data_IF_479770211347
#
_entry.id   IF_479770211347
#
_cell.length_a   1.000
_cell.length_b   1.000
_cell.length_c   1.000
_cell.angle_alpha   90.00
_cell.angle_beta   90.00
_cell.angle_gamma   90.00
#
_symmetry.space_group_name_H-M   'P 1'
#
loop_
_entity.id
_entity.type
_entity.pdbx_description
1 polymer ?
#
# COMPACT_ATOMS: atom_id res chain seq x y z
N UNK A 1 15.48 -12.58 -3.32
CA UNK A 1 16.21 -11.44 -3.74
C UNK A 1 17.61 -12.28 -2.70
N UNK A 2 17.35 -13.57 -2.00
CA UNK A 2 18.49 -14.14 -1.25
C UNK A 2 19.50 -14.88 -2.36
N UNK A 3 19.08 -14.90 -3.20
CA UNK A 3 20.86 -15.26 -4.37
C UNK A 3 21.47 -14.06 -4.84
N UNK A 4 21.20 -12.72 -4.80
CA UNK A 4 21.52 -11.37 -4.79
C UNK A 4 23.21 -11.95 -4.17
N UNK A 5 24.57 -11.58 -5.03
CA UNK A 5 26.21 -11.18 -4.40
C UNK A 5 26.62 -10.05 -4.45
N UNK A 6 26.96 -9.65 -3.68
CA UNK A 6 28.00 -8.34 -3.45
C UNK A 6 29.42 -8.72 -3.74
N UNK A 7 29.88 -7.76 -5.06
CA UNK A 7 31.57 -8.38 -5.36
C UNK A 7 32.28 -7.72 -4.27
N UNK A 8 33.50 -7.51 -4.74
CA UNK A 8 34.52 -6.61 -4.05
C UNK A 8 34.76 -5.47 -4.49
N UNK A 9 34.78 -4.46 -3.34
CA UNK A 9 35.24 -3.06 -3.58
C UNK A 9 37.24 -3.28 -4.01
N UNK A 10 37.09 -2.13 -4.44
CA UNK A 10 38.82 -1.68 -4.87
C UNK A 10 38.85 -0.88 -3.82
N UNK A 11 40.34 -0.72 -3.60
CA UNK A 11 40.88 0.31 -2.09
C UNK A 11 40.73 1.98 -3.04
N UNK A 12 40.04 2.71 -2.70
CA UNK A 12 39.64 4.24 -3.56
C UNK A 12 38.32 4.05 -4.29
N UNK A 13 37.69 2.83 -4.71
CA UNK A 13 36.70 2.68 -5.57
C UNK A 13 35.62 2.29 -4.42
N UNK A 14 34.26 3.34 -4.55
CA UNK A 14 33.11 3.14 -3.91
C UNK A 14 32.00 2.46 -4.79
N UNK A 15 32.39 1.49 -5.84
CA UNK A 15 31.88 0.94 -6.61
C UNK A 15 31.63 -0.25 -6.11
N UNK A 16 29.90 -0.81 -5.68
CA UNK A 16 29.36 -2.54 -4.56
C UNK A 16 28.62 -2.54 -6.02
N UNK A 17 29.68 -3.49 -7.10
CA UNK A 17 28.97 -4.59 -8.27
C UNK A 17 27.76 -5.33 -7.65
N UNK A 18 26.31 -5.41 -7.88
CA UNK A 18 25.53 -6.54 -7.73
C UNK A 18 25.35 -7.48 -8.52
N UNK A 19 25.21 -8.60 -8.41
CA UNK A 19 25.19 -9.70 -9.28
C UNK A 19 24.10 -10.34 -8.96
N UNK A 20 22.77 -10.54 -9.48
CA UNK A 20 21.55 -11.09 -9.40
C UNK A 20 21.09 -12.70 -10.73
N UNK A 21 21.57 -13.68 -9.75
CA UNK A 21 21.69 -14.74 -10.75
C UNK A 21 20.70 -15.02 -10.99
N UNK A 22 19.92 -15.58 -12.54
CA UNK A 22 18.65 -15.75 -13.21
C UNK A 22 18.35 -17.25 -13.10
N UNK A 23 17.34 -17.83 -12.53
CA UNK A 23 16.72 -19.32 -12.32
C UNK A 23 16.34 -19.36 -13.76
N UNK A 24 16.70 -19.72 -14.48
CA UNK A 24 16.51 -20.07 -15.61
C UNK A 24 15.81 -21.37 -16.08
N UNK A 25 16.04 -22.22 -14.93
CA UNK A 25 15.46 -23.87 -15.36
C UNK A 25 13.82 -23.76 -15.43
N UNK A 26 13.31 -22.68 -15.15
CA UNK A 26 11.55 -22.78 -15.55
C UNK A 26 11.04 -22.25 -16.42
N UNK A 27 12.08 -21.56 -17.44
CA UNK A 27 11.78 -20.86 -18.27
C UNK A 27 11.50 -21.98 -19.76
N UNK A 28 12.27 -23.03 -19.33
CA UNK A 28 12.42 -24.71 -20.98
C UNK A 28 11.10 -25.26 -20.60
N UNK A 29 10.50 -25.06 -20.96
CA UNK A 29 8.90 -25.59 -20.96
C UNK A 29 9.00 -26.07 -22.81
N UNK A 30 9.63 -26.86 -22.84
CA UNK A 30 10.07 -27.47 -24.48
C UNK A 30 8.81 -28.81 -24.09
N UNK A 31 7.86 -29.05 -24.75
CA UNK A 31 7.27 -30.54 -24.97
C UNK A 31 7.95 -31.14 -25.98
N UNK A 32 7.49 -32.86 -25.56
CA UNK A 32 7.97 -34.08 -26.40
C UNK A 32 8.11 -33.78 -28.28
N UNK A 33 7.33 -33.11 -28.53
CA UNK A 33 7.14 -32.68 -29.93
C UNK A 33 7.58 -31.69 -30.77
N UNK A 34 8.26 -31.02 -29.89
CA UNK A 34 9.06 -29.37 -30.42
C UNK A 34 8.74 -28.28 -30.69
N UNK A 35 7.22 -28.10 -30.46
CA UNK A 35 5.98 -27.01 -30.36
C UNK A 35 6.37 -26.26 -29.07
N UNK A 36 6.04 -24.77 -29.58
CA UNK A 36 6.25 -23.73 -28.55
C UNK A 36 4.87 -23.34 -27.85
N UNK A 37 4.33 -24.56 -27.37
CA UNK A 37 2.61 -24.57 -26.62
C UNK A 37 2.90 -22.88 -25.65
N UNK A 38 2.12 -21.98 -26.39
CA UNK A 38 1.81 -20.98 -25.38
C UNK A 38 2.57 -20.69 -24.43
N UNK A 39 4.07 -20.27 -24.27
CA UNK A 39 5.00 -19.68 -23.52
C UNK A 39 4.02 -18.17 -22.36
N UNK A 40 3.30 -18.60 -21.19
CA UNK A 40 3.51 -17.32 -20.83
C UNK A 40 4.73 -17.23 -20.02
N UNK A 41 5.38 -16.05 -20.82
CA UNK A 41 6.54 -15.21 -21.02
C UNK A 41 6.29 -14.93 -19.20
N UNK A 42 5.95 -15.46 -17.90
CA UNK A 42 6.76 -14.70 -16.43
C UNK A 42 8.33 -14.52 -16.67
N UNK A 43 8.59 -13.04 -16.66
CA UNK A 43 9.54 -13.06 -16.49
C UNK A 43 10.07 -13.62 -14.64
N UNK A 44 11.41 -14.45 -14.73
CA UNK A 44 12.32 -14.75 -13.57
C UNK A 44 11.94 -13.89 -12.19
N UNK A 45 11.60 -13.80 -11.24
CA UNK A 45 11.41 -13.04 -10.28
C UNK A 45 12.57 -12.45 -10.02
N UNK A 46 13.65 -12.87 -9.92
CA UNK A 46 14.83 -12.11 -9.62
C UNK A 46 15.36 -10.78 -11.33
N UNK A 47 14.78 -11.60 -12.18
CA UNK A 47 14.72 -10.14 -13.13
C UNK A 47 13.82 -9.25 -13.32
N UNK A 48 12.32 -9.77 -12.71
CA UNK A 48 11.16 -8.42 -12.21
C UNK A 48 11.83 -8.12 -11.19
N UNK A 49 12.01 -8.36 -9.93
CA UNK A 49 12.54 -7.56 -9.23
C UNK A 49 13.78 -6.23 -8.96
N UNK A 50 15.20 -6.55 -10.26
CA UNK A 50 15.98 -6.34 -10.39
C UNK A 50 15.63 -4.36 -11.69
N UNK A 51 14.32 -5.48 -12.50
CA UNK A 51 13.61 -4.29 -13.04
C UNK A 51 12.72 -3.12 -12.68
N UNK A 52 11.75 -3.37 -11.27
CA UNK A 52 11.17 -2.70 -10.77
C UNK A 52 12.57 -2.11 -9.73
N UNK A 53 13.62 -2.51 -9.34
CA UNK A 53 14.22 -1.62 -8.89
C UNK A 53 14.89 -0.45 -9.79
N UNK A 54 15.40 -0.59 -11.12
CA UNK A 54 15.97 -0.44 -11.93
C UNK A 54 14.68 1.28 -12.11
N UNK A 55 13.47 0.62 -12.29
CA UNK A 55 12.22 1.25 -12.96
C UNK A 55 11.97 2.44 -11.88
N UNK A 56 12.03 1.95 -10.28
CA UNK A 56 12.14 2.70 -9.06
C UNK A 56 13.05 3.51 -8.87
N UNK A 57 14.03 3.41 -9.47
CA UNK A 57 15.45 4.48 -9.01
C UNK A 57 15.01 5.05 -10.38
N UNK A 58 14.73 4.79 -11.42
CA UNK A 58 14.33 6.35 -12.57
C UNK A 58 13.68 6.81 -12.51
N UNK A 59 12.65 6.61 -11.50
CA UNK A 59 11.55 7.19 -11.56
C UNK A 59 11.47 7.96 -10.05
N UNK A 60 12.75 8.18 -9.35
CA UNK A 60 12.80 8.89 -8.64
C UNK A 60 13.96 9.72 -9.30
N UNK A 61 14.69 9.61 -9.95
CA UNK A 61 15.73 10.57 -10.82
C UNK A 61 14.51 11.57 -11.63
N UNK A 62 13.39 11.14 -12.38
CA UNK A 62 12.88 11.41 -13.02
C UNK A 62 11.64 12.75 -12.84
N UNK A 63 10.97 12.08 -11.70
CA UNK A 63 9.88 12.91 -11.18
C UNK A 63 10.28 13.21 -10.18
N UNK A 64 11.50 13.26 -9.19
CA UNK A 64 12.04 14.16 -8.10
C UNK A 64 13.02 14.64 -8.37
N UNK A 65 14.15 14.45 -9.09
CA UNK A 65 15.22 15.04 -9.30
C UNK A 65 15.35 15.90 -9.82
N UNK A 66 15.10 15.62 -11.52
CA UNK A 66 15.35 16.17 -12.76
C UNK A 66 14.13 17.70 -12.52
N UNK A 67 13.05 17.58 -11.82
CA UNK A 67 12.24 18.38 -12.34
C UNK A 67 12.48 19.98 -10.90
N UNK A 68 13.89 19.14 -9.90
CA UNK A 68 13.71 20.24 -8.82
C UNK A 68 12.72 20.84 -7.90
N UNK A 69 11.55 19.67 -7.78
CA UNK A 69 10.26 20.79 -7.27
C UNK A 69 9.89 20.00 -6.37
N UNK A 70 9.22 20.24 -5.38
CA UNK A 70 8.30 19.21 -4.56
C UNK A 70 7.21 18.53 -5.14
N UNK A 71 7.43 17.06 -5.05
CA UNK A 71 6.91 16.33 -5.71
C UNK A 71 5.16 16.89 -4.84
N UNK A 72 4.21 16.76 -5.98
CA UNK A 72 2.53 16.33 -5.82
C UNK A 72 2.26 15.09 -5.27
N UNK A 73 0.24 15.08 -5.07
CA UNK A 73 0.01 14.13 -4.84
C UNK A 73 -0.06 13.02 -6.21
N UNK A 74 -0.37 13.49 -7.49
CA UNK A 74 -0.37 12.48 -8.68
C UNK A 74 1.39 11.98 -8.45
N UNK A 75 2.21 13.09 -8.72
CA UNK A 75 3.43 12.48 -8.27
C UNK A 75 3.79 11.04 -7.14
N UNK A 76 3.47 11.78 -6.66
CA UNK A 76 3.15 10.45 -5.12
C UNK A 76 2.50 8.76 -5.95
N UNK A 77 1.45 9.00 -6.14
CA UNK A 77 1.18 7.94 -7.25
C UNK A 77 1.71 7.34 -7.90
N UNK A 78 2.25 8.20 -9.11
CA UNK A 78 3.08 7.61 -10.17
C UNK A 78 4.36 6.96 -9.21
N UNK A 79 5.41 7.39 -8.56
CA UNK A 79 6.46 6.83 -7.62
C UNK A 79 6.04 5.49 -7.12
N UNK A 80 4.95 5.26 -6.45
CA UNK A 80 4.08 4.31 -5.65
C UNK A 80 4.49 3.36 -6.81
N UNK A 81 3.62 3.86 -7.80
CA UNK A 81 3.17 2.64 -9.10
C UNK A 81 4.60 2.07 -9.92
N UNK A 82 5.70 3.09 -9.38
CA UNK A 82 6.44 2.63 -10.74
C UNK A 82 7.45 1.53 -9.65
N UNK A 83 7.30 1.32 -8.00
CA UNK A 83 7.39 0.13 -7.01
C UNK A 83 8.51 1.44 -5.66
N UNK A 84 8.36 2.16 -6.31
CA UNK A 84 9.23 3.67 -5.37
C UNK A 84 8.86 3.11 -3.80
N UNK A 85 9.75 2.49 -2.87
CA UNK A 85 9.12 2.55 -1.73
C UNK A 85 9.76 3.61 -0.59
N UNK A 86 8.44 3.80 0.34
CA UNK A 86 9.95 5.40 1.80
C UNK A 86 11.21 5.20 1.75
N UNK A 87 11.63 3.27 2.00
CA UNK A 87 12.43 3.10 2.59
C UNK A 87 13.51 3.35 1.61
N UNK A 88 13.40 3.40 0.36
CA UNK A 88 14.07 2.99 -1.05
C UNK A 88 14.81 4.73 -0.95
N UNK A 89 13.86 5.94 -0.84
CA UNK A 89 13.96 7.44 -0.98
C UNK A 89 15.14 7.66 0.32
N UNK A 90 14.68 7.23 1.65
CA UNK A 90 15.62 7.56 2.63
C UNK A 90 16.40 6.82 2.51
N UNK A 91 16.69 5.77 1.80
CA UNK A 91 18.31 5.41 2.21
C UNK A 91 18.93 6.05 0.79
N UNK A 92 18.31 6.30 -0.32
CA UNK A 92 19.23 7.53 -1.41
C UNK A 92 19.50 8.85 -0.51
N UNK A 93 18.36 9.51 -0.21
CA UNK A 93 18.55 10.32 1.07
C UNK A 93 20.04 10.03 2.02
N UNK A 94 20.01 9.12 2.55
CA UNK A 94 21.02 9.12 3.62
C UNK A 94 22.36 9.09 3.04
N UNK A 95 22.52 8.16 1.59
CA UNK A 95 23.79 7.84 0.69
C UNK A 95 24.68 9.51 0.35
N UNK A 96 23.29 10.33 -0.25
CA UNK A 96 23.81 11.80 -1.07
C UNK A 96 24.33 12.71 0.45
N UNK A 97 23.16 12.13 1.41
CA UNK A 97 23.58 13.08 2.54
C UNK A 97 25.43 13.28 3.07
N UNK A 98 25.67 11.87 2.94
CA UNK A 98 27.43 11.71 3.09
C UNK A 98 28.51 12.67 2.68
N UNK A 99 28.75 13.38 3.46
CA UNK A 99 29.56 14.74 2.78
C UNK A 99 30.91 14.24 1.73
N UNK A 100 31.19 12.67 1.90
CA UNK A 100 32.30 11.96 1.06
C UNK A 100 31.13 11.77 -0.35
N UNK A 101 30.20 11.86 -0.50
CA UNK A 101 29.44 11.71 -2.12
C UNK A 101 28.95 12.94 -2.31
N UNK A 102 29.31 13.31 -3.82
CA UNK A 102 29.03 14.27 -4.65
C UNK A 102 27.95 14.01 -5.67
N UNK A 103 27.93 12.10 -5.82
CA UNK A 103 27.00 11.68 -7.01
C UNK A 103 26.27 10.04 -6.34
N UNK A 104 25.13 9.53 -6.36
CA UNK A 104 25.02 8.50 -6.61
C UNK A 104 24.54 7.90 -7.75
N UNK A 105 25.48 6.65 -8.45
CA UNK A 105 24.88 6.48 -9.82
C UNK A 105 24.71 5.06 -9.43
N UNK A 106 23.69 4.35 -10.43
CA UNK A 106 23.48 3.00 -10.48
C UNK A 106 23.57 2.65 -12.09
N UNK A 107 24.51 1.51 -12.04
CA UNK A 107 24.07 1.21 -13.63
C UNK A 107 23.79 -0.21 -14.04
N UNK A 108 22.79 -0.63 -15.11
CA UNK A 108 22.00 -1.87 -15.00
C UNK A 108 22.51 -2.49 -16.21
N UNK A 109 23.06 -4.00 -16.31
CA UNK A 109 23.45 -4.49 -17.03
C UNK A 109 21.96 -5.88 -17.02
N UNK A 110 22.11 -6.16 -17.91
CA UNK A 110 21.02 -6.91 -18.21
C UNK A 110 20.96 -8.00 -19.18
N UNK A 111 21.04 -9.35 -18.84
CA UNK A 111 21.37 -10.68 -19.08
C UNK A 111 20.69 -10.70 -20.35
N UNK A 112 21.81 -11.23 -21.95
CA UNK A 112 21.54 -11.69 -22.49
C UNK A 112 19.98 -12.96 -22.86
N UNK A 113 20.50 -13.81 -22.01
CA UNK A 113 19.76 -14.90 -22.24
C UNK A 113 18.36 -15.14 -22.43
N UNK A 114 17.42 -13.82 -21.81
CA UNK A 114 16.15 -13.49 -22.01
C UNK A 114 16.09 -12.17 -23.09
N UNK A 115 15.18 -11.91 -23.81
CA UNK A 115 14.85 -10.60 -24.59
C UNK A 115 14.82 -9.62 -23.57
N UNK A 116 15.42 -8.69 -24.13
CA UNK A 116 15.34 -7.53 -23.09
C UNK A 116 14.22 -6.74 -23.81
N UNK A 117 13.59 -6.04 -23.24
CA UNK A 117 12.34 -4.56 -23.84
C UNK A 117 13.62 -3.46 -24.07
N UNK A 118 13.79 -2.95 -25.05
CA UNK A 118 14.30 -1.60 -25.42
C UNK A 118 14.20 -0.72 -24.16
N UNK A 119 13.27 -0.62 -23.40
CA UNK A 119 12.59 0.26 -22.59
C UNK A 119 13.49 0.25 -20.80
N UNK A 120 13.98 -0.71 -20.87
CA UNK A 120 14.57 -1.01 -19.76
C UNK A 120 15.73 -0.06 -19.41
N UNK A 121 15.46 0.46 -18.11
CA UNK A 121 16.46 1.47 -17.57
C UNK A 121 18.42 1.00 -17.96
N UNK A 122 18.95 2.18 -18.17
CA UNK A 122 20.52 1.89 -18.18
C UNK A 122 21.47 1.90 -17.25
N UNK A 123 20.79 3.15 -16.61
CA UNK A 123 21.63 4.12 -15.79
C UNK A 123 20.76 4.59 -14.94
N UNK A 124 21.30 5.30 -13.57
CA UNK A 124 20.51 6.70 -12.67
C UNK A 124 21.52 7.22 -12.43
N UNK A 125 21.82 8.72 -12.16
CA UNK A 125 22.62 9.80 -11.62
C UNK A 125 21.54 10.27 -10.57
N UNK A 126 21.69 10.61 -9.42
CA UNK A 126 21.63 11.49 -8.42
C UNK A 126 22.77 12.11 -7.73
N UNK A 127 22.79 13.19 -8.00
CA UNK A 127 23.64 14.45 -6.71
C UNK A 127 22.75 14.37 -5.62
N UNK A 128 23.92 15.14 -5.05
CA UNK A 128 24.05 15.08 -3.36
C UNK A 128 22.90 16.66 -2.96
N UNK A 129 22.80 17.27 -4.41
CA UNK A 129 21.81 18.48 -4.21
C UNK A 129 20.40 18.39 -3.83
N UNK A 130 20.29 17.16 -4.58
CA UNK A 130 18.98 16.47 -4.33
C UNK A 130 18.43 16.10 -2.76
N UNK A 131 19.52 15.98 -2.04
CA UNK A 131 18.76 15.23 -0.98
C UNK A 131 17.79 15.74 0.29
N UNK A 132 17.59 17.31 0.39
CA UNK A 132 16.47 17.83 0.39
C UNK A 132 15.07 17.50 0.07
N UNK A 133 14.65 17.17 -1.19
CA UNK A 133 13.92 16.89 -2.10
C UNK A 133 13.51 15.11 -1.90
N UNK A 134 14.45 14.22 -1.87
CA UNK A 134 14.81 12.78 -1.26
C UNK A 134 13.81 12.87 0.55
N UNK A 135 14.64 14.04 1.20
CA UNK A 135 13.81 14.13 2.72
C UNK A 135 12.59 14.63 2.31
N UNK A 136 12.17 15.46 1.84
CA UNK A 136 10.85 15.66 1.70
C UNK A 136 9.82 14.88 1.44
N UNK A 137 10.34 13.89 0.12
CA UNK A 137 9.74 12.72 -0.71
C UNK A 137 9.45 11.79 0.02
N UNK A 138 10.39 11.21 1.07
CA UNK A 138 10.36 10.23 2.03
C UNK A 138 9.38 10.42 2.99
N UNK A 139 9.41 11.90 3.72
CA UNK A 139 8.58 12.49 4.55
C UNK A 139 7.11 12.12 4.16
N UNK A 140 6.29 12.69 3.00
CA UNK A 140 5.45 12.42 2.19
C UNK A 140 4.88 10.88 1.72
N UNK A 141 6.24 10.33 1.64
CA UNK A 141 5.53 8.69 1.27
C UNK A 141 4.88 7.97 2.59
N UNK A 142 4.90 8.50 3.86
CA UNK A 142 4.80 7.62 5.48
C UNK A 142 3.01 7.68 4.82
N UNK A 143 2.52 6.49 4.84
CA UNK A 143 1.46 6.13 4.97
C UNK A 143 0.41 7.16 5.87
N UNK A 144 -0.09 7.49 5.07
CA UNK A 144 -1.23 8.22 5.75
C UNK A 144 -2.50 7.10 6.47
N UNK A 145 -2.94 7.51 7.98
CA UNK A 145 -3.60 6.02 8.02
C UNK A 145 -4.80 6.43 7.25
N UNK A 146 -4.90 5.83 5.99
CA UNK A 146 -6.07 5.74 5.23
C UNK A 146 -7.14 4.92 5.94
N UNK A 147 -7.90 5.98 6.80
CA UNK A 147 -9.29 5.93 7.08
C UNK A 147 -10.13 4.52 6.57
N UNK A 148 -9.55 3.43 6.59
CA UNK A 148 -10.65 2.54 5.87
C UNK A 148 -11.98 2.58 6.66
N UNK A 149 -12.84 2.53 5.79
CA UNK A 149 -13.82 1.90 5.85
C UNK A 149 -14.78 0.72 6.21
N UNK A 150 -14.68 0.08 7.70
CA UNK A 150 -14.79 -1.01 7.93
C UNK A 150 -16.16 -1.68 7.98
N UNK A 151 -17.02 -2.81 7.84
CA UNK A 151 -17.72 -3.28 8.23
C UNK A 151 -18.13 -3.99 8.99
N UNK A 152 -19.30 -3.95 9.88
CA UNK A 152 -19.41 -4.81 10.58
C UNK A 152 -20.89 -5.19 10.67
N UNK A 153 -21.30 -6.22 11.28
CA UNK A 153 -22.65 -7.26 11.65
C UNK A 153 -23.06 -7.28 12.62
N UNK A 154 -23.96 -7.06 13.71
CA UNK A 154 -24.44 -7.67 14.44
C UNK A 154 -25.81 -6.76 15.18
N UNK A 155 -26.38 -7.24 16.51
CA UNK A 155 -27.52 -6.14 16.94
C UNK A 155 -26.89 -5.50 17.60
N UNK A 156 -28.02 -4.08 18.24
CA UNK A 156 -27.77 -3.43 19.10
C UNK A 156 -28.36 -4.19 20.42
N UNK A 157 -26.54 -3.98 20.91
CA UNK A 157 -27.07 -4.26 22.61
C UNK A 157 -26.84 -3.20 23.40
N UNK A 158 -26.94 -1.84 23.44
CA UNK A 158 -27.34 -0.53 24.20
C UNK A 158 -27.87 0.52 23.43
N UNK A 159 -29.07 1.22 23.25
CA UNK A 159 -29.01 2.32 22.63
C UNK A 159 -29.18 3.32 24.03
N UNK A 160 -28.95 5.02 23.68
CA UNK A 160 -28.86 5.79 24.85
C UNK A 160 -29.76 6.98 23.54
N UNK A 161 -30.92 7.12 23.96
CA UNK A 161 -31.83 8.34 23.26
C UNK A 161 -31.48 9.53 24.49
N UNK A 162 -31.42 10.79 24.53
CA UNK A 162 -31.49 11.55 25.32
C UNK A 162 -32.39 13.17 23.99
N UNK A 163 -33.39 13.25 25.04
CA UNK A 163 -34.48 14.83 24.53
C UNK A 163 -33.53 15.68 24.17
N UNK A 164 -32.60 15.91 24.96
CA UNK A 164 -31.52 17.25 24.92
C UNK A 164 -30.84 16.98 23.86
N UNK A 165 -30.53 15.77 23.04
CA UNK A 165 -29.06 15.83 21.70
C UNK A 165 -29.76 15.77 20.22
N UNK A 166 -29.22 16.28 19.57
CA UNK A 166 -29.10 16.16 17.69
C UNK A 166 -29.01 14.69 17.81
N UNK A 167 -28.44 14.01 18.75
CA UNK A 167 -27.59 12.64 17.91
C UNK A 167 -27.96 11.97 18.93
N UNK A 168 -28.19 10.43 18.73
CA UNK A 168 -28.43 8.92 20.11
C UNK A 168 -27.23 8.20 19.35
N UNK A 169 -27.09 7.73 20.62
CA UNK A 169 -25.76 7.07 20.70
C UNK A 169 -26.03 5.09 20.86
N UNK A 170 -25.82 4.67 19.71
CA UNK A 170 -26.14 3.07 19.88
C UNK A 170 -24.69 2.44 19.92
N UNK A 171 -25.04 1.29 21.11
CA UNK A 171 -24.00 -0.02 20.68
C UNK A 171 -24.60 -1.22 19.87
N UNK A 172 -23.56 -1.78 18.66
CA UNK A 172 -23.56 -2.69 18.24
C UNK A 172 -22.84 -3.81 18.94
N UNK A 173 -23.00 -5.00 19.22
CA UNK A 173 -22.25 -6.42 19.28
C UNK A 173 -21.61 -6.70 17.97
N UNK A 174 -20.15 -7.01 17.65
CA UNK A 174 -20.16 -7.85 16.71
C UNK A 174 -18.56 -8.53 17.03
N UNK A 175 -17.92 -9.12 15.89
CA UNK A 175 -16.55 -9.48 15.89
C UNK A 175 -15.86 -8.66 15.42
N UNK A 176 -14.44 -8.42 15.73
CA UNK A 176 -13.50 -7.49 15.20
C UNK A 176 -12.02 -8.53 15.48
N UNK A 177 -11.38 -8.84 14.43
CA UNK A 177 -10.24 -9.62 14.37
C UNK A 177 -10.08 -10.93 15.59
N UNK A 178 -11.36 -11.68 15.20
CA UNK A 178 -12.02 -12.74 15.81
C UNK A 178 -11.96 -12.68 17.34
N UNK A 179 -12.42 -11.27 17.94
CA UNK A 179 -12.37 -10.93 19.13
C UNK A 179 -14.11 -10.68 19.34
N UNK A 180 -15.08 -10.99 20.10
CA UNK A 180 -16.13 -10.01 20.47
C UNK A 180 -16.10 -8.90 21.11
N UNK A 181 -16.48 -8.37 20.28
CA UNK A 181 -16.85 -6.55 21.15
C UNK A 181 -17.57 -5.96 20.82
N UNK A 182 -18.04 -4.58 21.49
CA UNK A 182 -18.96 -3.76 21.16
C UNK A 182 -18.22 -2.51 20.12
N UNK A 183 -19.11 -1.53 19.22
CA UNK A 183 -18.67 -0.28 18.56
C UNK A 183 -19.92 0.41 18.89
N UNK A 184 -19.51 1.48 19.18
CA UNK A 184 -20.50 3.03 19.55
C UNK A 184 -20.64 3.46 18.66
N UNK A 185 -21.92 3.89 18.20
CA UNK A 185 -22.25 4.27 16.71
C UNK A 185 -22.78 5.70 17.19
N UNK A 186 -22.36 6.86 16.32
CA UNK A 186 -23.55 8.22 16.60
C UNK A 186 -24.48 8.00 15.45
N UNK A 187 -25.62 7.96 15.60
CA UNK A 187 -26.66 8.35 14.61
C UNK A 187 -27.42 9.30 14.18
N UNK A 188 -27.16 9.80 13.22
CA UNK A 188 -28.22 10.88 12.59
C UNK A 188 -29.82 10.45 13.19
N UNK A 189 -30.47 11.43 13.48
CA UNK A 189 -31.88 11.85 13.78
C UNK A 189 -32.79 10.52 13.37
N UNK A 190 -32.92 10.20 12.04
CA UNK A 190 -33.39 9.39 11.36
C UNK A 190 -32.97 7.76 11.44
N UNK A 191 -32.03 7.80 11.69
CA UNK A 191 -31.21 6.18 11.88
C UNK A 191 -31.42 5.55 13.35
N UNK A 192 -31.70 7.13 14.41
CA UNK A 192 -32.03 6.86 15.74
C UNK A 192 -33.19 6.33 16.35
N UNK A 193 -34.61 6.87 15.24
CA UNK A 193 -35.91 6.72 15.37
C UNK A 193 -35.82 5.43 14.68
N UNK A 194 -35.73 4.92 13.66
CA UNK A 194 -35.39 3.56 13.40
C UNK A 194 -34.33 2.34 14.22
N UNK A 195 -33.63 2.82 15.45
CA UNK A 195 -32.93 1.91 16.07
C UNK A 195 -33.64 1.71 17.16
N UNK A 196 -34.80 2.25 17.75
CA UNK A 196 -35.63 2.12 18.53
C UNK A 196 -36.33 0.06 18.14
N UNK A 197 -36.80 0.82 17.08
CA UNK A 197 -37.73 -0.68 16.43
C UNK A 197 -36.30 -1.65 16.06
N UNK A 198 -35.24 -2.01 15.66
CA UNK A 198 -34.46 -2.84 15.64
C UNK A 198 -33.51 -3.25 16.68
N UNK A 199 -33.41 -2.36 17.92
CA UNK A 199 -33.27 -2.54 19.28
C UNK A 199 -34.30 -3.59 20.15
N UNK A 200 -35.80 -3.02 19.82
CA UNK A 200 -36.65 -4.19 20.52
C UNK A 200 -36.44 -5.65 20.35
N UNK A 201 -36.52 -5.46 18.67
CA UNK A 201 -36.42 -6.94 17.60
C UNK A 201 -35.15 -7.86 17.83
N UNK A 202 -34.53 -7.34 18.33
CA UNK A 202 -32.68 -8.04 18.76
C UNK A 202 -32.29 -8.10 16.79
N UNK A 203 -33.13 -7.39 16.21
CA UNK A 203 -32.24 -6.82 14.26
C UNK A 203 -30.86 -7.07 14.43
N UNK A 204 -30.08 -7.96 13.50
CA UNK A 204 -29.11 -7.95 12.79
C UNK A 204 -28.79 -6.88 12.27
N UNK A 205 -27.79 -5.67 11.90
CA UNK A 205 -27.70 -4.69 11.30
C UNK A 205 -26.67 -4.82 10.65
N UNK A 206 -25.94 -4.32 9.38
CA UNK A 206 -24.97 -4.19 8.66
C UNK A 206 -24.45 -2.58 9.47
N UNK A 207 -23.52 -2.47 9.49
CA UNK A 207 -22.73 -1.15 9.74
C UNK A 207 -21.47 -0.88 9.04
N UNK A 208 -21.44 0.60 8.53
CA UNK A 208 -20.19 0.53 7.73
C UNK A 208 -19.37 2.18 8.16
N UNK A 209 -18.25 2.30 8.66
CA UNK A 209 -18.10 3.30 9.09
C UNK A 209 -16.33 3.28 9.49
N UNK A 210 -15.94 4.40 9.92
CA UNK A 210 -14.32 4.32 9.96
C UNK A 210 -14.57 4.22 11.43
N UNK A 211 -13.58 3.39 12.11
CA UNK A 211 -13.71 2.63 13.58
C UNK A 211 -12.35 3.36 14.24
N UNK A 212 -12.97 4.33 15.34
CA UNK A 212 -11.53 5.01 16.04
C UNK A 212 -11.81 4.32 17.38
N UNK A 213 -10.50 4.11 17.59
CA UNK A 213 -10.52 3.44 19.05
C UNK A 213 -9.87 5.23 20.29
N UNK A 214 -11.31 5.46 21.23
CA UNK A 214 -10.88 6.36 22.02
C UNK A 214 -10.50 5.94 23.32
N UNK A 215 -9.41 6.24 24.44
CA UNK A 215 -8.56 5.92 25.36
C UNK A 215 -10.13 6.10 26.34
N UNK A 216 -10.16 4.77 27.09
CA UNK A 216 -11.13 4.73 28.18
C UNK A 216 -12.11 4.97 27.54
N UNK A 217 -12.99 4.54 26.49
CA UNK A 217 -14.35 4.98 26.08
C UNK A 217 -14.61 3.48 25.09
N UNK A 218 -13.44 2.83 24.40
CA UNK A 218 -13.42 1.86 23.57
C UNK A 218 -13.49 2.26 22.01
N UNK A 219 -14.07 1.25 20.82
CA UNK A 219 -14.09 1.40 19.75
C UNK A 219 -15.58 2.47 19.47
N UNK A 220 -15.18 3.46 18.38
CA UNK A 220 -16.61 4.19 17.76
C UNK A 220 -16.29 4.72 16.18
N UNK A 221 -17.90 4.66 15.79
CA UNK A 221 -17.96 4.87 14.27
C UNK A 221 -18.65 6.08 14.53
N UNK A 222 -18.30 7.82 14.62
CA UNK A 222 -18.90 9.07 14.68
C UNK A 222 -19.90 9.55 13.55
N UNK A 223 -19.77 9.05 12.37
CA UNK A 223 -20.51 9.13 11.32
C UNK A 223 -20.19 8.03 10.24
N UNK A 224 -21.30 6.91 10.58
CA UNK A 224 -21.04 6.02 9.75
C UNK A 224 -22.07 6.18 8.24
N UNK A 225 -21.47 5.17 7.13
CA UNK A 225 -21.67 5.53 6.29
C UNK A 225 -22.97 4.77 5.57
N UNK A 226 -23.12 3.63 6.53
CA UNK A 226 -24.10 2.69 6.34
C UNK A 226 -24.53 2.40 7.91
N UNK A 227 -26.17 2.30 8.20
CA UNK A 227 -26.48 1.54 9.22
C UNK A 227 -28.07 1.12 8.61
N UNK A 228 -28.27 0.00 8.36
CA UNK A 228 -29.36 -0.86 7.90
C UNK A 228 -30.01 -1.98 8.53
N UNK A 229 -30.89 -3.01 8.17
CA UNK A 229 -30.91 -3.87 9.08
C UNK A 229 -29.98 -5.06 7.61
N UNK A 230 -29.26 -6.18 8.15
CA UNK A 230 -28.79 -6.99 6.99
C UNK A 230 -29.53 -8.03 6.13
N UNK A 231 -31.01 -7.99 6.48
CA UNK A 231 -32.16 -8.26 5.65
C UNK A 231 -32.27 -7.46 4.33
N UNK A 232 -31.99 -6.27 4.20
CA UNK A 232 -32.11 -5.17 3.23
C UNK A 232 -31.09 -4.92 2.37
N UNK A 233 -29.59 -5.75 2.92
CA UNK A 233 -28.35 -5.88 2.11
C UNK A 233 -28.38 -7.33 1.22
N UNK A 234 -29.03 -8.13 1.57
CA UNK A 234 -29.09 -9.45 0.56
C UNK A 234 -29.93 -9.23 -0.90
N UNK A 235 -29.74 -9.01 -1.62
CA UNK A 235 -30.02 -9.00 -3.20
C UNK A 235 -31.18 -9.80 -3.44
N UNK A 236 -31.91 -10.66 -2.30
CA UNK A 236 -32.50 -11.69 -3.01
C UNK A 236 -33.74 -11.59 -2.14
N UNK A 237 -35.29 -11.39 -2.51
CA UNK A 237 -36.49 -11.06 -1.54
C UNK A 237 -36.67 -12.47 -2.25
N UNK A 238 -37.03 -13.50 -1.30
CA UNK A 238 -37.90 -15.26 -0.81
C UNK A 238 -39.40 -14.30 -1.28
N UNK A 239 -39.98 -14.75 -2.59
CA UNK A 239 -41.49 -14.45 -2.16
C UNK A 239 -41.75 -15.66 -1.36
#
# INVERSE_FOLDING_TARGET
MEQARFGHTKKGSYILPMLVPLDISSIKGKDASGHQLFSYDHEPEQRRATRTMAQALTAVQRLVVDPAKEPSAGTMEDLITAGVSREMVAALHDIVSAEAVSVFSAEFVWAAALESNSTLPKSVSIAAGASDLLKLTAKKMRPSPKKQTESFTGPIVQLRDEESLTFGEVKIQTVRKGRSCEIALLLSADNLRKSHEWFSTKETLVVEGEVTSIPGKGLHISSPARVQPLRETMLFSAD
#
